data_IF_880626528690
#
_entry.id   IF_880626528690
#
_cell.length_a   1.000
_cell.length_b   1.000
_cell.length_c   1.000
_cell.angle_alpha   90.00
_cell.angle_beta   90.00
_cell.angle_gamma   90.00
#
_symmetry.space_group_name_H-M   'P 1'
#
loop_
_entity.id
_entity.type
_entity.pdbx_description
1 polymer ?
#
# COMPACT_ATOMS: atom_id res chain seq x y z
N UNK A 1 16.47 -16.56 -18.47
CA UNK A 1 15.91 -16.79 -17.36
C UNK A 1 16.22 -15.88 -16.32
N UNK A 2 17.65 -15.86 -15.78
CA UNK A 2 18.24 -14.77 -15.07
C UNK A 2 18.02 -13.29 -15.69
N UNK A 3 18.34 -12.92 -17.04
CA UNK A 3 17.65 -11.74 -17.78
C UNK A 3 16.24 -11.35 -17.28
N UNK A 4 15.32 -12.08 -17.46
CA UNK A 4 14.14 -12.19 -17.17
C UNK A 4 13.39 -11.32 -16.58
N UNK A 5 13.83 -12.11 -14.70
CA UNK A 5 13.45 -11.74 -13.56
C UNK A 5 13.90 -10.32 -13.44
N UNK A 6 15.22 -9.95 -13.35
CA UNK A 6 16.08 -8.30 -13.64
C UNK A 6 15.12 -7.61 -14.22
N UNK A 7 14.39 -8.06 -15.95
CA UNK A 7 13.78 -7.12 -16.51
C UNK A 7 12.51 -7.04 -15.49
N UNK A 8 12.10 -7.75 -14.96
CA UNK A 8 10.53 -7.69 -14.59
C UNK A 8 10.71 -6.93 -13.10
N UNK A 9 11.87 -7.01 -12.42
CA UNK A 9 11.91 -6.64 -11.10
C UNK A 9 12.27 -4.75 -11.21
N UNK A 10 13.17 -4.65 -12.66
CA UNK A 10 12.80 -3.19 -13.15
C UNK A 10 11.40 -2.80 -13.73
N UNK A 11 10.70 -3.61 -14.50
CA UNK A 11 9.20 -2.87 -14.72
C UNK A 11 8.78 -2.80 -13.72
N UNK A 12 8.68 -3.38 -12.71
CA UNK A 12 7.60 -3.37 -11.36
C UNK A 12 8.04 -2.23 -10.45
N UNK A 13 9.53 -1.75 -10.58
CA UNK A 13 10.11 -0.76 -9.72
C UNK A 13 9.66 0.67 -10.72
N UNK A 14 10.01 0.68 -12.07
CA UNK A 14 9.03 1.50 -12.67
C UNK A 14 7.72 2.13 -12.64
N UNK A 15 6.77 1.16 -12.34
CA UNK A 15 5.43 1.43 -11.75
C UNK A 15 5.25 1.91 -10.63
N UNK A 16 6.04 1.24 -9.31
CA UNK A 16 5.88 1.84 -8.15
C UNK A 16 6.60 3.07 -8.11
N UNK A 17 7.56 3.52 -8.91
CA UNK A 17 7.89 5.03 -9.25
C UNK A 17 7.30 5.99 -9.75
N UNK A 18 6.30 5.36 -10.96
CA UNK A 18 5.31 5.77 -10.96
C UNK A 18 4.22 6.24 -10.37
N UNK A 19 3.60 5.49 -9.74
CA UNK A 19 2.96 5.28 -8.45
C UNK A 19 3.00 6.38 -7.24
N UNK A 20 4.05 6.66 -6.55
CA UNK A 20 4.71 7.47 -6.04
C UNK A 20 5.20 8.70 -6.35
N UNK A 21 5.20 9.03 -8.04
CA UNK A 21 4.94 10.63 -8.51
C UNK A 21 3.41 10.79 -8.46
N UNK A 22 2.61 9.69 -8.62
CA UNK A 22 1.26 10.01 -8.88
C UNK A 22 0.89 10.46 -7.56
N UNK A 23 0.98 9.76 -6.63
CA UNK A 23 0.78 10.52 -5.21
C UNK A 23 1.23 12.16 -4.79
N UNK A 24 2.34 12.63 -5.31
CA UNK A 24 2.78 13.95 -5.51
C UNK A 24 2.26 15.13 -6.23
N UNK A 25 2.09 14.56 -7.34
CA UNK A 25 1.39 15.43 -8.73
C UNK A 25 0.71 15.25 -9.22
N UNK A 26 -0.67 14.16 -9.30
CA UNK A 26 -1.62 13.29 -9.81
C UNK A 26 -2.83 14.54 -9.05
N UNK A 27 -3.52 15.09 -9.77
CA UNK A 27 -4.91 15.76 -9.49
C UNK A 27 -5.94 15.46 -8.60
N UNK A 28 -5.83 13.54 -7.87
CA UNK A 28 -6.66 13.20 -7.13
C UNK A 28 -6.24 13.53 -5.90
N UNK A 29 -5.46 13.74 -6.00
CA UNK A 29 -4.36 13.68 -4.15
C UNK A 29 -4.08 15.07 -4.19
N UNK A 30 -5.19 15.92 -4.98
CA UNK A 30 -4.69 17.34 -4.94
C UNK A 30 -4.83 18.10 -3.50
N UNK A 31 -5.92 17.29 -2.85
CA UNK A 31 -6.41 18.01 -1.19
C UNK A 31 -5.53 17.49 -0.38
N UNK A 32 -4.44 16.88 -0.66
CA UNK A 32 -3.50 16.27 0.69
C UNK A 32 -1.80 16.24 0.39
N UNK A 33 -1.53 17.77 -1.34
CA UNK A 33 -0.56 18.07 -1.52
C UNK A 33 0.08 18.43 -0.29
N UNK A 34 1.51 18.22 -0.10
CA UNK A 34 2.32 18.58 0.76
C UNK A 34 2.39 17.78 2.47
N UNK A 35 0.90 17.20 2.45
CA UNK A 35 0.41 16.61 3.56
C UNK A 35 1.05 14.99 3.57
N UNK A 36 1.57 14.35 2.20
CA UNK A 36 2.26 13.23 2.00
C UNK A 36 3.65 12.65 2.66
N UNK A 37 3.70 11.68 3.57
CA UNK A 37 5.18 10.59 3.60
C UNK A 37 5.08 9.71 3.13
N UNK A 38 5.74 9.06 2.39
CA UNK A 38 5.84 8.27 1.80
C UNK A 38 7.30 7.48 1.92
N UNK A 39 7.46 6.07 2.35
CA UNK A 39 7.88 5.49 3.00
C UNK A 39 8.21 4.39 1.63
N UNK A 40 9.50 4.37 1.18
CA UNK A 40 9.69 3.33 0.21
C UNK A 40 10.76 2.09 0.22
N UNK A 41 9.88 0.48 0.21
CA UNK A 41 10.84 -0.67 0.64
C UNK A 41 11.31 -1.37 -0.57
N UNK A 42 12.05 -1.48 -0.94
CA UNK A 42 12.47 -2.55 -2.11
C UNK A 42 13.44 -3.47 -1.48
N UNK A 43 13.23 -5.03 -1.53
CA UNK A 43 13.65 -6.10 -1.24
C UNK A 43 14.50 -7.08 -2.62
N UNK A 44 15.73 -6.80 -3.08
CA UNK A 44 16.16 -7.49 -3.94
C UNK A 44 16.27 -8.67 -3.34
N UNK A 45 16.02 -10.17 -3.79
CA UNK A 45 17.04 -11.18 -3.40
C UNK A 45 17.03 -12.38 -4.75
N UNK A 46 18.26 -12.40 -5.26
CA UNK A 46 18.41 -13.20 -6.14
C UNK A 46 17.49 -13.85 -6.55
N UNK A 47 16.86 -14.58 -7.60
CA UNK A 47 16.23 -15.43 -8.13
C UNK A 47 14.73 -15.83 -7.37
N UNK A 48 14.18 -15.20 -6.67
CA UNK A 48 13.23 -14.87 -6.52
C UNK A 48 12.01 -14.60 -6.28
N UNK A 49 12.10 -13.32 -5.32
CA UNK A 49 11.06 -12.62 -5.40
C UNK A 49 11.65 -11.06 -4.97
N UNK A 50 10.30 -10.70 -5.68
CA UNK A 50 10.09 -8.99 -5.96
C UNK A 50 9.13 -8.49 -4.73
N UNK A 51 9.88 -7.79 -3.81
CA UNK A 51 9.10 -7.10 -2.80
C UNK A 51 9.59 -5.80 -3.24
N UNK A 52 7.96 -5.25 -3.05
CA UNK A 52 8.45 -3.75 -2.90
C UNK A 52 6.97 -3.05 -2.33
N UNK A 53 7.06 -2.15 -1.59
CA UNK A 53 6.01 -1.83 -0.52
C UNK A 53 6.66 -0.08 -0.22
N UNK A 54 4.89 0.51 -0.78
CA UNK A 54 4.89 1.92 -0.56
C UNK A 54 4.19 1.95 0.84
N UNK A 55 4.41 2.58 1.88
CA UNK A 55 4.13 2.98 2.68
C UNK A 55 3.48 4.84 3.11
N UNK A 56 2.05 4.92 2.58
CA UNK A 56 1.82 5.89 2.30
C UNK A 56 1.02 6.89 3.63
N UNK A 57 1.07 7.93 3.95
CA UNK A 57 0.71 8.45 5.32
C UNK A 57 0.34 9.71 4.68
N UNK A 58 -0.78 10.00 5.76
CA UNK A 58 -0.79 11.83 5.77
C UNK A 58 0.56 12.18 7.23
N UNK A 59 0.48 13.03 6.58
CA UNK A 59 1.54 13.91 8.35
C UNK A 59 0.88 13.86 9.63
N UNK A 60 -0.47 14.26 9.60
CA UNK A 60 -1.64 14.51 10.77
C UNK A 60 -1.97 12.78 11.36
N UNK A 61 -2.01 11.83 10.37
CA UNK A 61 -1.97 10.78 11.22
C UNK A 61 -1.54 10.24 12.63
N UNK A 62 -1.82 9.49 13.15
CA UNK A 62 -0.78 9.25 14.28
C UNK A 62 0.41 8.41 13.91
N UNK A 63 1.43 7.89 14.37
CA UNK A 63 2.63 7.47 13.53
C UNK A 63 2.73 6.02 13.85
N UNK A 64 2.90 5.30 12.43
CA UNK A 64 2.23 3.57 12.63
C UNK A 64 1.15 3.73 11.51
N UNK A 65 0.55 4.65 11.67
CA UNK A 65 -0.93 4.53 10.35
C UNK A 65 -0.60 4.16 8.58
N UNK A 66 -0.96 4.08 8.18
CA UNK A 66 -0.26 3.76 6.72
C UNK A 66 -1.66 2.91 5.97
N UNK A 67 -1.21 3.56 4.70
CA UNK A 67 -2.28 3.03 3.59
C UNK A 67 -0.80 1.59 2.71
N UNK A 68 -0.42 0.81 2.78
CA UNK A 68 0.31 0.28 2.10
C UNK A 68 -0.33 -0.15 0.88
N UNK A 69 1.03 0.27 -0.18
CA UNK A 69 0.58 -0.44 -1.83
C UNK A 69 1.79 -1.70 -1.69
N UNK A 70 1.46 -2.68 -1.94
CA UNK A 70 2.61 -3.77 -1.84
C UNK A 70 2.44 -4.87 -2.94
N UNK A 71 3.58 -5.11 -2.96
CA UNK A 71 3.95 -6.39 -4.58
C UNK A 71 4.85 -7.21 -3.71
N UNK A 72 4.17 -8.54 -3.75
CA UNK A 72 5.41 -9.54 -3.28
C UNK A 72 4.90 -10.68 -4.58
N UNK A 73 4.25 -11.53 -3.68
CA UNK A 73 3.53 -12.81 -4.62
C UNK A 73 1.84 -12.26 -4.99
N UNK A 74 1.53 -11.37 -4.59
CA UNK A 74 0.44 -10.54 -5.22
C UNK A 74 0.51 -8.80 -4.82
N UNK A 75 -0.16 -8.18 -5.82
CA UNK A 75 -0.10 -6.71 -5.99
C UNK A 75 -1.38 -6.31 -4.91
N UNK A 76 -1.32 -5.53 -4.29
CA UNK A 76 -2.30 -5.35 -3.53
C UNK A 76 -2.09 -3.40 -2.71
N UNK A 77 -3.42 -2.99 -2.32
CA UNK A 77 -3.76 -1.77 -1.38
C UNK A 77 -4.70 -2.02 -0.19
N UNK A 78 -3.83 -1.85 0.65
CA UNK A 78 -4.72 -1.66 2.17
C UNK A 78 -4.16 -0.94 3.09
N UNK A 79 -5.29 -0.31 4.08
CA UNK A 79 -5.00 0.12 5.09
C UNK A 79 -4.29 -0.78 6.51
N UNK A 80 -3.35 -0.66 7.33
CA UNK A 80 -2.45 -1.06 7.99
C UNK A 80 -1.96 -0.07 9.43
N UNK A 81 -1.68 -0.47 10.77
CA UNK A 81 -1.41 0.21 11.75
C UNK A 81 -0.37 -1.06 11.48
N UNK A 82 1.01 -0.20 12.71
CA UNK A 82 2.41 -0.86 12.72
C UNK A 82 2.45 -0.98 14.32
N UNK A 83 1.41 -0.97 15.43
CA UNK A 83 1.77 -0.68 16.61
C UNK A 83 -0.31 -1.20 17.44
N UNK A 84 -0.40 -2.04 18.33
CA UNK A 84 -1.75 -2.23 18.60
C UNK A 84 -2.16 -1.30 19.77
N UNK A 85 -0.89 -0.63 20.13
CA UNK A 85 -1.83 0.88 21.34
C UNK A 85 -2.40 1.91 20.38
N UNK A 86 -1.62 2.03 19.15
CA UNK A 86 -2.13 2.69 18.28
C UNK A 86 -3.65 2.72 17.92
N UNK A 87 -3.72 1.41 17.67
CA UNK A 87 -4.87 1.03 16.58
C UNK A 87 -6.15 1.13 17.83
N UNK A 88 -5.69 0.72 18.37
CA UNK A 88 -6.92 1.14 19.77
C UNK A 88 -7.01 2.42 20.63
N UNK A 89 -6.15 3.17 20.69
CA UNK A 89 -6.30 4.68 20.99
C UNK A 89 -7.04 5.80 19.51
N UNK A 90 -6.25 5.14 18.35
CA UNK A 90 -6.87 6.38 17.50
C UNK A 90 -7.98 5.55 16.20
N UNK A 91 -8.05 4.49 16.13
CA UNK A 91 -9.07 3.76 15.52
C UNK A 91 -10.21 4.12 16.01
N UNK A 92 -11.64 4.25 14.88
CA UNK A 92 -12.88 4.02 15.44
C UNK A 92 -13.22 2.35 14.86
N UNK A 93 -12.75 1.62 14.79
CA UNK A 93 -12.98 0.49 14.30
C UNK A 93 -11.72 -0.95 15.11
N UNK A 94 -12.24 -1.69 15.24
CA UNK A 94 -11.84 -2.73 16.04
C UNK A 94 -10.75 -3.51 14.72
N UNK A 95 -9.29 -3.26 14.87
CA UNK A 95 -7.98 -3.77 14.24
C UNK A 95 -7.95 -4.94 14.49
N UNK A 96 -7.75 -5.90 12.82
CA UNK A 96 -7.53 -7.75 12.87
C UNK A 96 -6.30 -7.37 12.52
N UNK A 97 -5.65 -8.51 13.40
CA UNK A 97 -4.43 -8.69 12.99
C UNK A 97 -3.70 -9.17 11.66
N UNK A 98 -2.95 -8.47 11.41
CA UNK A 98 -2.30 -9.23 10.02
C UNK A 98 -1.68 -10.88 9.98
N UNK A 99 -2.22 -11.43 9.36
CA UNK A 99 -2.09 -12.94 8.85
C UNK A 99 0.00 -13.08 8.89
N UNK A 100 0.56 -12.31 7.65
CA UNK A 100 1.61 -12.45 7.41
C UNK A 100 2.93 -11.40 7.64
N UNK A 101 2.58 -10.12 7.96
CA UNK A 101 3.12 -9.52 9.19
C UNK A 101 2.90 -9.49 10.47
N UNK A 102 3.93 -9.74 11.57
CA UNK A 102 3.87 -10.02 12.60
C UNK A 102 3.94 -8.14 13.15
N UNK A 103 3.07 -7.98 14.25
CA UNK A 103 2.72 -6.61 14.55
C UNK A 103 2.22 -5.81 13.80
N UNK A 104 1.52 -6.23 12.67
CA UNK A 104 1.21 -5.14 11.59
C UNK A 104 -0.55 -5.69 12.13
N UNK A 105 -1.88 -4.78 12.15
CA UNK A 105 -3.16 -5.04 12.07
C UNK A 105 -3.81 -4.19 10.71
N UNK A 106 -4.42 -4.59 9.98
CA UNK A 106 -5.66 -4.05 9.16
C UNK A 106 -7.09 -3.84 9.98
N UNK A 107 -7.20 -2.63 8.88
CA UNK A 107 -8.54 -1.95 9.79
C UNK A 107 -9.25 -1.27 8.61
N UNK A 108 -10.68 -1.75 8.12
CA UNK A 108 -11.48 -1.30 6.97
C UNK A 108 -12.84 -1.06 7.58
N UNK A 109 -13.69 -0.07 7.06
CA UNK A 109 -15.05 -0.31 6.87
C UNK A 109 -15.55 -1.46 5.82
N UNK A 110 -14.74 -1.94 5.38
CA UNK A 110 -14.94 -2.66 4.46
C UNK A 110 -15.20 -4.17 5.20
N UNK A 111 -15.94 -4.96 5.15
CA UNK A 111 -16.46 -6.50 5.88
C UNK A 111 -15.64 -7.29 4.72
N UNK A 112 -15.34 -7.26 3.81
CA UNK A 112 -14.75 -8.13 2.59
C UNK A 112 -12.74 -7.35 2.32
N UNK A 113 -12.56 -7.15 3.12
CA UNK A 113 -10.96 -6.21 2.82
C UNK A 113 -9.70 -7.48 2.62
N UNK A 114 -10.36 -8.96 2.86
CA UNK A 114 -9.07 -9.78 3.07
C UNK A 114 -9.03 -9.97 1.47
N UNK A 115 -10.24 -10.20 0.33
CA UNK A 115 -10.69 -10.06 -0.45
C UNK A 115 -9.99 -9.03 -1.91
N UNK A 116 -10.77 -7.90 -1.27
CA UNK A 116 -11.31 -6.49 -2.21
C UNK A 116 -9.35 -5.86 -1.96
N UNK A 117 -9.02 -5.80 -1.32
CA UNK A 117 -7.39 -5.44 -1.13
C UNK A 117 -6.40 -5.88 -2.37
N UNK A 118 -6.90 -7.08 -3.08
CA UNK A 118 -6.14 -7.31 -4.24
C UNK A 118 -6.38 -6.96 -5.92
N UNK A 119 -5.01 -6.16 -6.29
CA UNK A 119 -4.65 -5.62 -7.65
C UNK A 119 -4.63 -6.74 -8.46
N UNK A 120 -3.45 -7.58 -7.90
CA UNK A 120 -3.45 -8.81 -8.73
C UNK A 120 -3.23 -10.35 -7.57
N UNK A 121 -3.58 -10.82 -7.37
CA UNK A 121 -3.64 -12.25 -6.49
C UNK A 121 -2.69 -13.03 -6.68
N UNK A 122 -1.76 -12.86 -7.54
CA UNK A 122 -0.20 -13.65 -7.93
C UNK A 122 0.19 -13.36 -9.21
N UNK A 123 1.43 -13.67 -9.49
CA UNK A 123 2.30 -13.32 -10.53
C UNK A 123 2.95 -11.53 -11.11
N UNK A 124 3.89 -11.30 -11.51
CA UNK A 124 4.62 -10.28 -12.06
C UNK A 124 3.92 -9.40 -13.28
N UNK A 125 3.13 -9.83 -14.01
CA UNK A 125 2.20 -9.13 -14.94
C UNK A 125 1.91 -7.70 -14.54
N UNK A 126 2.40 -7.13 -13.66
CA UNK A 126 1.62 -5.65 -13.31
C UNK A 126 1.76 -4.62 -15.09
N UNK A 127 0.96 -4.16 -14.76
CA UNK A 127 0.64 -3.03 -16.63
C UNK A 127 -0.02 -2.38 -15.40
N UNK A 128 -0.16 -1.11 -16.57
CA UNK A 128 -0.73 0.40 -15.99
C UNK A 128 -1.88 0.48 -15.88
N UNK A 129 -3.07 -0.45 -16.24
CA UNK A 129 -4.40 -0.69 -15.74
C UNK A 129 -4.15 -1.05 -13.95
N UNK A 130 -3.52 -1.86 -13.56
CA UNK A 130 -3.40 -2.17 -12.54
C UNK A 130 -2.82 -0.85 -11.56
N UNK A 131 -1.52 -0.15 -12.02
CA UNK A 131 -0.98 1.16 -11.08
C UNK A 131 -2.43 2.13 -11.10
N UNK A 132 -2.95 2.21 -11.86
CA UNK A 132 -4.41 2.81 -11.98
C UNK A 132 -5.26 2.49 -10.89
N UNK A 133 -5.22 0.99 -11.07
CA UNK A 133 -6.05 0.56 -10.22
C UNK A 133 -5.86 0.67 -8.39
N UNK A 134 -4.51 0.44 -8.50
CA UNK A 134 -3.52 0.66 -7.21
C UNK A 134 -4.12 2.60 -6.38
N UNK A 135 -3.63 3.43 -7.42
CA UNK A 135 -3.85 5.12 -7.29
C UNK A 135 -5.32 4.93 -6.91
N UNK A 136 -6.28 4.49 -7.63
CA UNK A 136 -7.86 4.89 -6.75
C UNK A 136 -8.08 3.66 -5.92
N UNK A 137 -7.66 2.76 -5.27
CA UNK A 137 -7.84 2.03 -4.44
C UNK A 137 -7.11 2.78 -2.86
N UNK A 138 -6.08 3.39 -3.30
CA UNK A 138 -4.90 4.12 -2.56
C UNK A 138 -5.50 5.30 -1.93
N UNK A 139 -6.15 5.68 -2.98
CA UNK A 139 -7.59 7.36 -2.83
C UNK A 139 -8.24 6.77 -1.67
N UNK A 140 -9.27 5.96 -2.08
CA UNK A 140 -10.60 5.67 -1.34
C UNK A 140 -10.26 5.24 -0.44
N UNK A 141 -8.97 4.12 0.20
CA UNK A 141 -8.26 4.11 1.98
C UNK A 141 -8.14 5.16 2.38
N UNK A 142 -7.10 6.14 1.93
CA UNK A 142 -6.96 7.27 2.51
C UNK A 142 -8.18 8.03 2.98
N UNK A 143 -9.17 8.60 2.04
CA UNK A 143 -10.58 8.63 2.69
C UNK A 143 -11.17 8.41 3.57
N UNK A 144 -10.90 6.53 3.66
CA UNK A 144 -12.00 5.81 4.54
C UNK A 144 -10.85 6.22 6.11
N UNK A 145 -9.28 6.08 5.94
CA UNK A 145 -8.56 6.61 7.23
C UNK A 145 -8.86 7.37 7.77
N UNK A 146 -8.86 8.98 7.15
CA UNK A 146 -9.50 9.96 7.58
C UNK A 146 -10.82 9.85 8.04
N UNK A 147 -11.98 9.00 7.98
CA UNK A 147 -13.07 8.90 8.25
C UNK A 147 -13.19 8.21 9.58
N UNK A 148 -12.07 6.76 9.95
CA UNK A 148 -11.82 5.91 10.50
C UNK A 148 -10.99 6.41 11.90
N UNK A 149 -10.42 7.50 11.54
CA UNK A 149 -9.73 8.41 12.70
C UNK A 149 -10.25 8.93 13.71
N UNK A 150 -10.11 8.99 15.07
CA UNK A 150 -10.76 9.82 16.25
C UNK A 150 -10.32 11.03 15.85
#
# INVERSE_FOLDING_TARGET
MSNDINQITQQIETYFDGIEQQIFSGEQFAQWRGSFEVKKIYIKKENADIKCDLDVRLQHWPEGVVVKVYKHKALAVLPSVNDESIAREHLKQEPMPSKFWKGTFYFSLRTDLDDARYVLREGNEMTDVDAGTCLAMLKGFIEEVEGILA
#
